data_IF_815915373303
#
_entry.id   IF_815915373303
#
_cell.length_a   1.000
_cell.length_b   1.000
_cell.length_c   1.000
_cell.angle_alpha   90.00
_cell.angle_beta   90.00
_cell.angle_gamma   90.00
#
_symmetry.space_group_name_H-M   'P 1'
#
loop_
_entity.id
_entity.type
_entity.pdbx_description
1 polymer ?
#
# COMPACT_ATOMS: atom_id res chain seq x y z
N UNK A 1 -0.06 0.28 -28.27
CA UNK A 1 1.31 1.04 -28.10
C UNK A 1 1.69 0.29 -26.67
N UNK A 2 2.73 -0.46 -26.31
CA UNK A 2 3.45 -0.49 -25.30
C UNK A 2 3.78 0.78 -24.58
N UNK A 3 3.15 0.90 -23.72
CA UNK A 3 3.96 2.21 -22.42
C UNK A 3 5.07 1.38 -22.11
N UNK A 4 6.69 2.18 -23.09
CA UNK A 4 7.96 1.88 -22.02
C UNK A 4 7.88 2.09 -20.35
N UNK A 5 7.97 0.87 -19.94
CA UNK A 5 8.15 0.91 -18.54
C UNK A 5 9.08 1.90 -17.75
N UNK A 6 9.15 3.06 -17.29
CA UNK A 6 9.91 3.74 -17.09
C UNK A 6 10.50 3.16 -15.67
N UNK A 7 11.73 3.25 -15.75
CA UNK A 7 13.12 1.91 -14.64
C UNK A 7 13.41 3.80 -13.61
N UNK A 8 13.83 3.30 -12.34
CA UNK A 8 14.07 4.21 -11.43
C UNK A 8 15.05 3.24 -10.45
N UNK A 9 16.23 4.13 -10.02
CA UNK A 9 17.48 3.86 -9.28
C UNK A 9 17.06 4.84 -8.35
N UNK A 10 17.15 4.30 -6.95
CA UNK A 10 17.69 4.24 -5.78
C UNK A 10 18.97 4.36 -5.01
N UNK A 11 19.43 4.78 -4.13
CA UNK A 11 20.96 4.02 -3.53
C UNK A 11 20.53 4.54 -2.14
N UNK A 12 20.53 3.29 -1.05
CA UNK A 12 20.97 3.25 0.13
C UNK A 12 22.26 3.68 0.92
N UNK A 13 22.34 4.52 1.68
CA UNK A 13 23.38 4.55 2.58
C UNK A 13 23.54 3.23 3.58
N UNK A 14 24.05 1.97 3.27
CA UNK A 14 24.20 1.05 3.79
C UNK A 14 24.07 -0.30 3.23
N UNK A 15 24.45 -1.14 4.22
CA UNK A 15 24.22 -2.78 3.75
C UNK A 15 22.84 -3.34 3.63
N UNK A 16 22.81 -4.20 3.30
CA UNK A 16 21.11 -5.37 2.56
C UNK A 16 20.80 -5.43 4.68
N UNK A 17 21.61 -5.41 5.63
CA UNK A 17 21.14 -5.70 6.62
C UNK A 17 20.90 -4.65 7.43
N UNK A 18 21.59 -3.00 7.17
CA UNK A 18 21.34 -1.86 7.67
C UNK A 18 20.15 -1.40 7.26
N UNK A 19 19.84 -1.54 5.95
CA UNK A 19 18.62 -1.52 5.44
C UNK A 19 17.05 -2.29 6.32
N UNK A 20 17.52 -3.35 6.08
CA UNK A 20 16.40 -4.49 7.09
C UNK A 20 16.09 -4.03 8.22
N UNK A 21 17.03 -3.66 9.35
CA UNK A 21 17.53 -2.84 10.50
C UNK A 21 16.74 -1.64 10.53
N UNK A 22 16.60 -0.83 9.36
CA UNK A 22 15.58 0.69 9.28
C UNK A 22 14.33 -0.43 8.84
N UNK A 23 14.14 -0.84 8.26
CA UNK A 23 12.56 -1.28 8.13
C UNK A 23 12.43 -1.78 9.40
N UNK A 24 12.76 -2.50 10.26
CA UNK A 24 12.28 -3.38 11.75
C UNK A 24 11.91 -2.08 12.70
N UNK A 25 12.81 -0.94 12.42
CA UNK A 25 12.59 -0.02 13.50
C UNK A 25 11.27 1.04 13.11
N UNK A 26 11.13 1.23 11.59
CA UNK A 26 9.94 2.08 11.21
C UNK A 26 8.43 1.19 11.25
N UNK A 27 8.86 -0.61 11.39
CA UNK A 27 7.25 -1.28 11.60
C UNK A 27 7.19 -1.05 13.08
N UNK A 28 7.95 -1.02 14.29
CA UNK A 28 8.24 -1.28 15.88
C UNK A 28 7.90 -2.77 15.45
N UNK A 29 8.76 -3.44 14.53
CA UNK A 29 8.48 -4.85 14.78
C UNK A 29 10.43 -5.61 15.34
N UNK A 30 10.10 -6.55 15.74
CA UNK A 30 11.62 -7.22 16.50
C UNK A 30 11.40 -8.43 15.79
N UNK A 31 10.82 -8.95 15.35
CA UNK A 31 10.38 -10.19 14.04
C UNK A 31 11.42 -10.25 13.21
N UNK A 32 12.56 -11.47 13.17
CA UNK A 32 13.75 -11.32 12.54
C UNK A 32 13.08 -11.79 10.90
N UNK A 33 12.25 -12.56 10.95
CA UNK A 33 11.69 -13.24 9.96
C UNK A 33 10.47 -13.48 8.91
N UNK A 34 10.40 -11.60 9.07
CA UNK A 34 8.78 -11.03 8.20
C UNK A 34 9.58 -11.00 6.89
N UNK A 35 8.69 -11.53 5.95
CA UNK A 35 9.19 -11.15 4.54
C UNK A 35 7.97 -9.71 4.26
N UNK A 36 7.19 -9.72 4.84
CA UNK A 36 6.47 -8.39 4.37
C UNK A 36 6.75 -6.67 5.75
N UNK A 37 6.97 -6.15 5.20
CA UNK A 37 6.75 -4.96 6.33
C UNK A 37 5.82 -4.09 6.13
N UNK A 38 4.79 -3.26 7.24
CA UNK A 38 3.72 -2.46 7.27
C UNK A 38 4.06 -1.39 8.05
N UNK A 39 3.94 -0.01 7.70
CA UNK A 39 4.17 1.04 8.33
C UNK A 39 3.60 2.55 7.32
N UNK A 40 2.91 3.22 7.96
CA UNK A 40 1.99 4.20 7.70
C UNK A 40 1.34 3.87 6.24
N UNK A 41 1.20 4.24 4.89
CA UNK A 41 0.35 3.87 4.01
C UNK A 41 1.21 2.58 2.99
N UNK A 42 2.66 2.68 3.27
CA UNK A 42 3.55 1.61 2.47
C UNK A 42 3.41 -0.12 2.99
N UNK A 43 4.13 -0.59 2.17
CA UNK A 43 4.16 -1.87 2.18
C UNK A 43 5.62 -2.73 1.52
N UNK A 44 6.30 -3.35 2.21
CA UNK A 44 7.70 -3.42 2.02
C UNK A 44 7.55 -5.03 2.04
N UNK A 45 7.79 -5.98 0.12
CA UNK A 45 8.03 -7.38 0.08
C UNK A 45 9.32 -7.85 0.20
N UNK A 46 10.24 -8.20 0.95
CA UNK A 46 11.45 -8.61 0.98
C UNK A 46 11.51 -10.33 0.76
N UNK A 47 11.89 -10.39 -0.73
CA UNK A 47 12.32 -11.42 -0.87
C UNK A 47 13.93 -11.80 -0.95
N UNK A 48 14.52 -12.66 -1.14
CA UNK A 48 16.17 -13.13 -1.23
C UNK A 48 16.92 -12.12 -2.44
N UNK A 49 16.29 -12.19 -3.41
CA UNK A 49 16.93 -11.52 -4.59
C UNK A 49 16.00 -10.25 -5.28
N UNK A 50 14.97 -9.86 -4.56
CA UNK A 50 14.06 -8.72 -4.99
C UNK A 50 13.15 -8.50 -3.56
N UNK A 51 13.30 -6.98 -3.86
CA UNK A 51 12.49 -5.68 -2.80
C UNK A 51 11.48 -5.30 -3.60
N UNK A 52 10.15 -5.63 -3.20
CA UNK A 52 9.18 -4.66 -3.75
C UNK A 52 8.01 -3.95 -2.81
N UNK A 53 8.07 -2.86 -3.12
CA UNK A 53 7.35 -1.39 -2.83
C UNK A 53 6.16 -1.38 -2.93
N UNK A 54 4.78 -1.18 -2.51
CA UNK A 54 3.41 -1.00 -2.50
C UNK A 54 3.38 0.60 -2.03
N UNK A 55 3.32 1.23 -3.27
CA UNK A 55 3.57 2.62 -3.55
C UNK A 55 2.03 3.56 -4.20
N UNK A 56 1.15 2.39 -3.90
CA UNK A 56 -0.71 2.87 -4.51
C UNK A 56 -1.07 1.60 -4.33
N UNK A 57 -2.16 2.05 -3.27
CA UNK A 57 -3.25 0.90 -3.31
C UNK A 57 -2.82 -0.76 -2.94
N UNK A 58 -1.66 -0.77 -2.45
CA UNK A 58 -1.01 -2.02 -2.57
C UNK A 58 -1.59 -2.92 -1.38
N UNK A 59 -1.74 -4.29 -1.89
CA UNK A 59 -2.34 -4.93 -1.05
C UNK A 59 -3.40 -6.15 -1.60
N UNK A 60 -4.35 -6.99 -1.39
CA UNK A 60 -4.97 -8.04 -1.52
C UNK A 60 -5.85 -7.42 -2.46
N UNK A 61 -6.27 -6.50 -2.79
CA UNK A 61 -7.22 -5.63 -3.49
C UNK A 61 -5.85 -5.32 -5.20
N UNK A 62 -5.26 -5.97 -4.83
CA UNK A 62 -3.70 -5.18 -5.44
C UNK A 62 -3.56 -3.90 -6.27
N UNK A 63 -2.27 -3.22 -6.53
CA UNK A 63 -2.27 -1.86 -6.35
C UNK A 63 -0.66 -2.09 -7.28
N UNK A 64 -0.22 -0.79 -7.40
CA UNK A 64 0.99 -0.14 -7.72
C UNK A 64 1.97 -1.16 -7.09
N UNK A 65 3.42 -1.66 -6.96
CA UNK A 65 4.28 -1.99 -7.04
C UNK A 65 5.38 -1.12 -7.73
N UNK A 66 6.99 -1.21 -6.92
CA UNK A 66 7.92 -0.95 -7.81
C UNK A 66 8.43 -1.92 -7.57
N UNK A 67 8.90 -3.00 -7.93
CA UNK A 67 9.81 -4.17 -8.09
C UNK A 67 11.05 -3.81 -8.91
N UNK A 68 11.74 -4.25 -7.58
CA UNK A 68 13.31 -3.79 -7.46
C UNK A 68 13.84 -5.11 -7.34
N UNK A 69 15.72 -5.12 -8.41
CA UNK A 69 16.44 -6.02 -8.16
C UNK A 69 17.26 -5.21 -7.14
N UNK A 70 18.24 -5.63 -6.08
CA UNK A 70 18.90 -5.15 -5.40
C UNK A 70 20.48 -5.64 -5.74
N UNK A 71 21.41 -4.33 -5.57
CA UNK A 71 23.03 -4.74 -5.76
C UNK A 71 23.72 -4.25 -4.74
N UNK A 72 24.45 -4.86 -3.83
CA UNK A 72 25.26 -4.44 -2.67
C UNK A 72 26.62 -4.05 -3.32
N UNK A 73 27.40 -2.61 -3.37
CA UNK A 73 28.64 -2.58 -3.82
C UNK A 73 29.32 -1.52 -2.68
N UNK A 74 30.35 -1.74 -2.14
CA UNK A 74 30.69 -0.32 -1.65
C UNK A 74 29.88 0.07 -0.40
N UNK A 75 29.40 -0.81 0.36
CA UNK A 75 28.35 -0.58 1.53
C UNK A 75 27.53 0.37 1.07
N UNK A 76 27.03 -0.19 -0.01
CA UNK A 76 25.79 1.08 -0.15
C UNK A 76 24.80 -0.28 -1.44
N UNK A 77 23.72 0.14 -0.80
CA UNK A 77 22.48 -1.05 -1.65
C UNK A 77 21.84 -0.28 -2.96
N UNK A 78 22.08 -0.33 -4.15
CA UNK A 78 21.22 0.21 -5.03
C UNK A 78 19.88 -0.65 -5.79
N UNK A 79 19.21 0.48 -5.21
CA UNK A 79 17.94 -0.43 -5.75
C UNK A 79 17.32 -0.05 -7.24
N UNK A 80 17.28 -1.07 -8.21
CA UNK A 80 16.79 -0.74 -9.49
C UNK A 80 15.59 -1.75 -9.83
N UNK A 81 14.48 -0.63 -10.56
CA UNK A 81 13.56 -1.55 -10.87
C UNK A 81 12.26 -0.75 -11.83
N UNK A 82 11.34 -1.35 -11.43
CA UNK A 82 10.07 -0.59 -12.27
C UNK A 82 9.00 -0.61 -11.56
N UNK A 83 7.54 0.93 -11.15
CA UNK A 83 6.57 0.60 -11.55
C UNK A 83 5.87 0.09 -12.05
N UNK A 84 4.86 -0.89 -11.53
CA UNK A 84 4.11 -2.34 -12.06
C UNK A 84 2.95 -2.24 -11.57
N UNK A 85 1.61 -2.37 -12.19
CA UNK A 85 0.21 -2.76 -11.59
C UNK A 85 0.64 -4.38 -11.25
N UNK A 86 0.07 -5.04 -9.86
CA UNK A 86 -0.22 -6.02 -9.95
C UNK A 86 -1.70 -6.06 -9.35
N UNK A 87 -2.35 -7.20 -10.12
CA UNK A 87 -3.69 -6.90 -9.88
C UNK A 87 -4.32 -7.87 -8.47
N UNK A 88 -5.37 -7.51 -8.10
CA UNK A 88 -6.10 -8.46 -7.18
C UNK A 88 -5.60 -10.08 -7.38
N UNK A 89 -5.41 -11.01 -6.02
CA UNK A 89 -5.07 -12.48 -6.02
C UNK A 89 -6.55 -12.61 -6.34
N UNK A 90 -6.82 -13.48 -7.35
CA UNK A 90 -7.98 -14.15 -7.78
C UNK A 90 -8.52 -15.12 -6.55
N UNK A 91 -8.86 -14.63 -5.21
CA UNK A 91 -9.64 -15.36 -4.76
C UNK A 91 -10.68 -15.65 -4.91
N UNK A 92 -11.08 -17.04 -5.63
CA UNK A 92 -11.98 -17.56 -6.04
C UNK A 92 -12.75 -18.28 -5.02
N UNK A 93 -12.98 -17.80 -3.41
CA UNK A 93 -13.77 -18.47 -2.79
C UNK A 93 -15.35 -18.20 -3.12
N UNK A 94 -16.03 -19.33 -3.61
CA UNK A 94 -17.68 -19.34 -3.89
C UNK A 94 -18.31 -18.86 -2.39
N UNK A 95 -19.22 -17.89 -2.47
CA UNK A 95 -20.58 -17.95 -2.66
C UNK A 95 -21.68 -18.34 -1.14
N UNK A 96 -22.82 -17.91 -0.56
CA UNK A 96 -23.84 -18.26 -0.42
C UNK A 96 -24.83 -17.24 -0.40
N UNK A 97 -25.66 -17.40 -1.59
CA UNK A 97 -26.93 -16.63 -1.44
C UNK A 97 -28.32 -17.50 -0.64
N UNK A 98 -29.25 -16.56 -0.47
CA UNK A 98 -30.57 -17.11 -0.50
C UNK A 98 -31.28 -17.75 0.88
N UNK A 99 -30.88 -17.06 2.19
CA UNK A 99 -32.30 -16.77 2.78
C UNK A 99 -33.21 -16.24 3.98
N UNK A 100 -32.83 -15.23 3.20
CA UNK A 100 -33.38 -13.63 3.61
C UNK A 100 -34.42 -13.08 2.74
N UNK A 101 -35.31 -13.63 2.96
CA UNK A 101 -37.27 -12.45 2.28
C UNK A 101 -38.04 -12.21 2.96
N UNK A 102 -38.01 -12.74 4.43
CA UNK A 102 -39.06 -12.67 5.94
C UNK A 102 -38.01 -11.66 7.00
N UNK A 103 -37.04 -12.42 7.22
CA UNK A 103 -36.02 -11.70 7.87
C UNK A 103 -35.35 -10.26 7.50
N UNK A 104 -35.56 -10.14 6.12
CA UNK A 104 -35.16 -8.91 5.32
C UNK A 104 -36.07 -7.63 5.18
N UNK A 105 -37.23 -8.14 6.04
CA UNK A 105 -38.11 -7.15 5.87
C UNK A 105 -37.59 -6.57 7.57
N UNK A 106 -38.34 -7.18 8.26
CA UNK A 106 -37.96 -7.02 9.58
C UNK A 106 -36.84 -6.82 10.01
N UNK A 107 -35.90 -6.81 9.40
CA UNK A 107 -34.23 -6.36 9.43
C UNK A 107 -34.43 -5.02 8.59
N UNK A 108 -35.48 -4.63 7.78
CA UNK A 108 -35.49 -3.39 6.76
C UNK A 108 -35.88 -2.20 7.81
N UNK A 109 -37.28 -2.62 8.69
CA UNK A 109 -37.76 -1.54 9.71
C UNK A 109 -36.89 -1.61 10.92
N UNK A 110 -36.28 -2.13 11.26
CA UNK A 110 -34.98 -2.14 12.31
C UNK A 110 -33.79 -1.58 11.63
N UNK A 111 -33.32 -1.63 10.49
CA UNK A 111 -32.16 -0.63 9.81
C UNK A 111 -32.49 0.54 9.65
N UNK A 112 -33.64 1.12 8.91
CA UNK A 112 -34.20 2.15 8.43
C UNK A 112 -33.92 3.34 9.51
N UNK A 113 -33.83 3.32 10.44
CA UNK A 113 -34.02 4.49 11.13
C UNK A 113 -32.12 4.36 11.69
N UNK A 114 -31.45 3.21 11.50
CA UNK A 114 -29.95 3.14 11.78
C UNK A 114 -29.41 3.64 10.58
N UNK A 115 -29.79 3.06 9.27
CA UNK A 115 -29.74 3.66 8.17
C UNK A 115 -29.68 5.58 8.00
N UNK A 116 -30.69 5.79 8.36
CA UNK A 116 -31.31 7.18 8.57
C UNK A 116 -29.72 8.16 9.59
N UNK A 117 -29.64 7.55 10.48
CA UNK A 117 -28.76 7.95 11.15
C UNK A 117 -27.34 8.25 10.29
N UNK A 118 -26.99 6.91 9.51
CA UNK A 118 -25.78 6.83 9.26
C UNK A 118 -25.76 7.97 7.99
N UNK A 119 -26.95 7.95 7.34
CA UNK A 119 -27.16 8.94 6.22
C UNK A 119 -26.70 10.30 6.78
N UNK A 120 -27.25 10.62 7.96
CA UNK A 120 -27.38 11.89 8.26
C UNK A 120 -25.99 12.51 9.04
N UNK A 121 -25.00 11.33 9.19
CA UNK A 121 -23.79 11.51 9.59
C UNK A 121 -22.69 11.40 8.25
N UNK A 122 -22.89 10.47 7.16
CA UNK A 122 -22.33 10.54 6.32
C UNK A 122 -22.54 11.85 5.33
N UNK A 123 -23.82 12.52 5.70
CA UNK A 123 -24.09 13.81 4.98
C UNK A 123 -22.70 14.91 5.69
N UNK A 124 -23.08 15.00 6.68
CA UNK A 124 -22.44 15.89 8.16
C UNK A 124 -20.57 15.88 7.16
N UNK A 125 -20.63 14.40 7.21
CA UNK A 125 -18.85 13.92 6.87
C UNK A 125 -19.24 14.34 5.58
N UNK A 126 -19.20 14.46 4.37
CA UNK A 126 -19.70 14.98 3.18
C UNK A 126 -19.51 16.39 3.04
N UNK A 127 -19.87 16.93 3.74
CA UNK A 127 -20.03 19.00 3.88
C UNK A 127 -18.64 18.73 4.56
N UNK A 128 -18.10 18.41 5.34
CA UNK A 128 -16.49 18.55 6.33
C UNK A 128 -15.46 18.27 5.54
N UNK A 129 -15.63 17.14 4.35
CA UNK A 129 -14.88 16.72 3.26
C UNK A 129 -14.62 17.54 2.21
N UNK A 130 -15.91 18.60 2.44
CA UNK A 130 -16.32 19.41 1.08
C UNK A 130 -15.02 20.84 1.51
N UNK A 131 -15.29 21.08 2.97
CA UNK A 131 -14.61 22.22 3.71
C UNK A 131 -12.71 21.89 3.70
N UNK A 132 -12.73 20.64 3.76
CA UNK A 132 -11.29 19.90 4.31
C UNK A 132 -10.98 20.01 2.78
N UNK A 133 -9.95 21.34 2.51
CA UNK A 133 -8.95 21.14 1.44
C UNK A 133 -8.09 19.54 1.91
N UNK A 134 -8.33 18.75 1.32
CA UNK A 134 -7.35 17.48 1.38
C UNK A 134 -6.76 17.31 0.77
N UNK A 135 -5.43 17.12 0.84
CA UNK A 135 -4.10 17.39 0.03
C UNK A 135 -4.56 16.90 -0.96
N UNK A 136 -3.34 17.13 -2.41
CA UNK A 136 -3.89 16.37 -4.05
C UNK A 136 -3.60 15.07 -3.29
N UNK A 137 -4.08 14.15 -3.70
CA UNK A 137 -3.60 12.80 -3.59
C UNK A 137 -1.90 12.34 -4.60
N UNK A 138 -1.14 11.87 -3.70
CA UNK A 138 -0.21 11.73 -4.45
C UNK A 138 -0.07 10.79 -5.72
N UNK A 139 0.76 10.90 -6.87
CA UNK A 139 0.47 10.10 -7.51
C UNK A 139 1.58 9.05 -7.18
N UNK A 140 1.21 7.71 -7.83
CA UNK A 140 1.96 6.66 -7.63
C UNK A 140 3.95 6.94 -7.80
N UNK A 141 4.09 8.03 -8.45
CA UNK A 141 5.80 8.54 -8.77
C UNK A 141 6.27 9.37 -7.46
N UNK A 142 5.13 10.19 -7.10
CA UNK A 142 5.25 10.72 -5.87
C UNK A 142 5.64 10.21 -4.36
N UNK A 143 4.69 9.00 -4.65
CA UNK A 143 4.68 8.12 -2.96
C UNK A 143 6.07 6.97 -3.31
N UNK A 144 6.51 7.04 -4.19
CA UNK A 144 7.55 6.30 -4.87
C UNK A 144 8.63 7.38 -4.00
N UNK A 145 8.72 8.05 -4.48
CA UNK A 145 9.87 9.45 -3.88
C UNK A 145 9.41 9.32 -2.44
N UNK A 146 8.35 9.90 -1.61
CA UNK A 146 8.29 9.62 -0.70
C UNK A 146 8.67 8.62 0.20
N UNK A 147 8.39 7.53 -0.09
CA UNK A 147 8.61 6.25 0.40
C UNK A 147 10.51 6.05 0.61
N UNK A 148 10.98 6.55 -0.49
CA UNK A 148 12.56 6.15 -0.95
C UNK A 148 13.51 7.11 0.08
N UNK A 149 12.74 8.57 -0.14
CA UNK A 149 13.74 9.41 -0.07
C UNK A 149 13.35 10.18 1.49
N UNK A 150 12.49 9.90 2.11
CA UNK A 150 11.75 10.63 3.28
C UNK A 150 11.35 9.70 4.53
N UNK A 151 11.22 8.50 4.06
CA UNK A 151 11.03 6.76 4.74
C UNK A 151 12.33 6.29 5.22
N UNK A 152 13.09 6.07 3.84
CA UNK A 152 13.94 4.97 4.00
C UNK A 152 15.13 6.20 3.54
N UNK A 153 15.27 7.14 3.44
CA UNK A 153 16.36 7.66 3.24
C UNK A 153 17.80 7.44 2.12
N UNK A 154 16.64 6.86 1.18
CA UNK A 154 17.68 6.80 0.12
C UNK A 154 17.36 7.65 -0.98
N UNK A 155 18.83 8.11 -2.09
CA UNK A 155 18.76 8.78 -2.96
C UNK A 155 18.78 8.30 -4.21
N UNK A 156 18.06 9.47 -5.61
CA UNK A 156 17.95 9.18 -6.57
C UNK A 156 18.80 9.47 -7.34
N UNK A 157 19.29 8.62 -8.13
CA UNK A 157 20.17 8.39 -9.33
C UNK A 157 19.98 8.69 -10.66
#
# INVERSE_FOLDING_TARGET
MAKKSKEYVFKFGGSKEAFLNRLRQLTNDHDRERRFFYFDNYIVDVKDDEISFGVGRAGHSGGYWFVSHFAEENEQMEFRGTVQYIGPEDDRTKGRKAFDNVLFVLFCILAFPVLLVLWISTGISLIINKLRKKPKPLTTEENLFDLMENHLGCQRV
#
